data_IF_262212120545
#
_entry.id   IF_262212120545
#
_cell.length_a   1.000
_cell.length_b   1.000
_cell.length_c   1.000
_cell.angle_alpha   90.00
_cell.angle_beta   90.00
_cell.angle_gamma   90.00
#
_symmetry.space_group_name_H-M   'P 1'
#
loop_
_entity.id
_entity.type
_entity.pdbx_description
1 polymer ?
#
# COMPACT_ATOMS: atom_id res chain seq x y z
N UNK A 1 -7.53 -7.29 -9.92
CA UNK A 1 -8.34 -7.73 -8.56
C UNK A 1 -9.17 -7.17 -8.13
N UNK A 2 -10.03 -6.84 -7.56
CA UNK A 2 -10.72 -6.83 -6.23
C UNK A 2 -10.33 -7.12 -5.21
N UNK A 3 -10.23 -6.14 -4.80
CA UNK A 3 -9.89 -6.69 -2.79
C UNK A 3 -10.64 -5.85 -1.59
N UNK A 4 -10.86 -6.61 -0.58
CA UNK A 4 -11.27 -6.65 0.70
C UNK A 4 -10.16 -5.84 1.24
N UNK A 5 -10.29 -4.61 1.93
CA UNK A 5 -9.43 -5.00 2.76
C UNK A 5 -10.09 -4.14 4.04
N UNK A 6 -9.87 -5.03 5.56
CA UNK A 6 -10.50 -5.22 6.48
C UNK A 6 -10.06 -3.58 7.27
N UNK A 7 -10.30 -3.54 8.33
CA UNK A 7 -9.75 -2.81 9.26
C UNK A 7 -8.50 -3.68 10.11
N UNK A 8 -6.98 -2.17 10.04
CA UNK A 8 -6.17 -2.72 10.35
C UNK A 8 -5.48 -1.48 11.17
N UNK A 9 -5.19 -1.39 12.16
CA UNK A 9 -4.28 -1.18 13.12
C UNK A 9 -2.36 -0.33 12.93
N UNK A 10 -2.44 -1.39 12.19
CA UNK A 10 -0.93 -1.72 11.52
C UNK A 10 -0.99 -2.11 10.04
N UNK A 11 0.31 -1.21 9.22
CA UNK A 11 0.57 -1.78 8.02
C UNK A 11 1.57 -3.00 7.91
N UNK A 12 1.92 -3.33 7.07
CA UNK A 12 3.13 -4.00 6.77
C UNK A 12 3.14 -3.62 4.70
N UNK A 13 4.87 -3.50 4.96
CA UNK A 13 5.66 -3.04 3.39
C UNK A 13 5.43 -4.26 2.83
N UNK A 14 4.98 -4.83 1.61
CA UNK A 14 5.11 -5.30 0.65
C UNK A 14 6.10 -4.71 -0.72
N UNK A 15 7.22 -5.25 -1.44
CA UNK A 15 7.41 -5.09 -2.47
C UNK A 15 8.09 -5.41 -3.60
N UNK A 16 6.85 -5.70 -4.79
CA UNK A 16 7.18 -6.15 -5.87
C UNK A 16 8.00 -5.71 -7.10
N UNK A 17 8.86 -6.85 -7.26
CA UNK A 17 10.09 -6.44 -8.19
C UNK A 17 9.63 -6.54 -9.70
N UNK A 18 8.58 -7.05 -10.40
CA UNK A 18 8.66 -7.22 -11.88
C UNK A 18 7.05 -7.16 -12.14
N UNK A 19 6.26 -5.98 -11.38
CA UNK A 19 4.52 -5.88 -11.16
C UNK A 19 4.60 -4.22 -11.41
N UNK A 20 3.90 -3.90 -11.65
CA UNK A 20 3.03 -2.22 -11.66
C UNK A 20 1.76 -2.65 -10.75
N UNK A 21 1.52 -2.00 -9.97
CA UNK A 21 0.51 -1.97 -9.29
C UNK A 21 -0.46 -0.54 -9.66
N UNK A 22 -1.74 -0.76 -10.32
CA UNK A 22 -2.90 0.45 -10.22
C UNK A 22 -3.43 0.73 -9.37
N UNK A 23 -3.62 0.78 -8.40
CA UNK A 23 -4.65 1.32 -7.24
C UNK A 23 -5.80 2.06 -7.61
N UNK A 24 -6.70 1.50 -6.96
CA UNK A 24 -8.40 2.54 -7.22
C UNK A 24 -9.23 1.96 -5.83
N UNK A 25 -9.53 3.13 -4.90
CA UNK A 25 -10.45 2.64 -3.39
C UNK A 25 -11.49 3.08 -4.27
N UNK A 26 -12.83 2.44 -4.44
CA UNK A 26 -13.82 1.81 -5.69
C UNK A 26 -15.18 2.18 -4.13
N UNK A 27 -14.62 1.50 -3.05
CA UNK A 27 -15.58 1.99 -1.50
C UNK A 27 -14.89 2.00 -0.44
N UNK A 28 -15.33 3.30 0.19
CA UNK A 28 -14.59 3.48 2.00
C UNK A 28 -13.24 4.12 1.58
N UNK A 29 -12.35 4.18 2.33
CA UNK A 29 -11.08 4.54 2.27
C UNK A 29 -9.76 3.97 2.83
N UNK A 30 -8.85 4.12 2.51
CA UNK A 30 -7.95 3.33 2.65
C UNK A 30 -6.38 4.27 3.04
N UNK A 31 -5.44 4.24 3.53
CA UNK A 31 -3.76 4.97 3.49
C UNK A 31 -3.09 3.88 3.23
N UNK A 32 -2.55 4.47 1.87
CA UNK A 32 -1.35 4.12 1.74
C UNK A 32 -0.33 4.79 1.85
N UNK A 33 0.61 3.16 2.74
CA UNK A 33 2.26 4.21 2.72
C UNK A 33 2.95 4.10 1.77
N UNK A 34 3.71 4.44 0.94
CA UNK A 34 4.96 4.38 0.32
C UNK A 34 6.33 4.66 1.08
N UNK A 35 7.30 3.78 0.24
CA UNK A 35 9.05 3.61 0.71
C UNK A 35 9.87 4.39 -0.73
N UNK A 36 9.48 5.91 -0.71
CA UNK A 36 10.17 6.70 -2.14
C UNK A 36 10.69 7.46 -1.58
N UNK A 37 12.45 7.60 -2.21
CA UNK A 37 13.32 8.60 -1.99
C UNK A 37 13.20 8.87 -0.42
N UNK A 38 13.80 7.51 -0.04
CA UNK A 38 14.37 7.25 1.22
C UNK A 38 13.09 8.04 1.87
N UNK A 39 12.00 8.02 1.96
CA UNK A 39 11.11 8.64 2.72
C UNK A 39 9.89 7.84 3.00
N UNK A 40 9.34 7.52 4.05
CA UNK A 40 7.61 6.93 4.10
C UNK A 40 6.93 8.13 3.51
N UNK A 41 5.82 8.07 2.91
CA UNK A 41 5.05 8.85 2.98
C UNK A 41 3.25 8.05 2.99
N UNK A 42 2.28 8.69 3.06
CA UNK A 42 1.04 8.29 3.54
C UNK A 42 0.74 9.20 2.18
N UNK A 43 -0.73 8.28 1.40
CA UNK A 43 -1.78 8.94 0.37
C UNK A 43 -2.80 8.11 0.68
N UNK A 44 -4.09 9.38 1.25
CA UNK A 44 -5.21 9.21 1.42
C UNK A 44 -6.17 8.83 0.37
N UNK A 45 -6.54 7.44 0.12
CA UNK A 45 -7.49 7.34 -0.85
C UNK A 45 -8.57 6.77 -0.50
N UNK A 46 -9.63 7.11 -1.05
CA UNK A 46 -11.35 7.38 -0.35
C UNK A 46 -12.32 7.49 -1.92
N UNK A 47 -13.32 7.01 -1.66
CA UNK A 47 -14.32 6.66 -2.76
C UNK A 47 -14.49 8.06 -3.60
N UNK A 48 -15.07 9.29 -2.55
CA UNK A 48 -15.68 10.57 -2.88
C UNK A 48 -14.44 11.23 -3.73
N UNK A 49 -13.09 10.81 -3.63
CA UNK A 49 -12.27 11.40 -4.83
C UNK A 49 -11.42 10.54 -5.36
N UNK A 50 -11.99 9.65 -6.80
CA UNK A 50 -11.35 8.69 -7.26
C UNK A 50 -10.08 9.24 -7.84
N UNK A 51 -9.19 8.18 -7.47
CA UNK A 51 -7.61 8.62 -8.11
C UNK A 51 -7.06 7.51 -8.47
N UNK A 52 -6.25 7.01 -9.46
CA UNK A 52 -6.15 6.10 -10.33
C UNK A 52 -4.28 6.40 -9.79
N UNK A 53 -4.19 5.36 -8.61
CA UNK A 53 -2.58 5.41 -8.56
C UNK A 53 -1.64 4.68 -9.12
N UNK A 54 -0.82 5.10 -9.59
CA UNK A 54 0.38 3.74 -9.93
C UNK A 54 1.50 3.26 -8.91
N UNK A 55 2.09 2.67 -8.32
CA UNK A 55 3.30 2.38 -8.19
C UNK A 55 3.54 0.99 -8.22
N UNK A 56 5.17 2.00 -9.32
CA UNK A 56 6.27 1.16 -9.70
C UNK A 56 6.67 0.33 -9.16
N UNK A 57 7.00 -0.93 -9.88
CA UNK A 57 8.11 -2.01 -9.64
C UNK A 57 9.19 -1.57 -8.75
N UNK A 58 9.86 -2.24 -7.92
CA UNK A 58 10.46 -2.09 -6.72
C UNK A 58 10.36 -0.66 -5.59
N UNK A 59 8.53 -0.08 -5.55
CA UNK A 59 8.51 0.57 -4.59
C UNK A 59 8.12 -0.32 -3.43
N UNK A 60 8.33 -0.35 -1.90
CA UNK A 60 7.93 -0.61 -1.18
C UNK A 60 6.59 0.15 -0.47
N UNK A 61 5.41 -0.77 -0.16
CA UNK A 61 4.28 -0.35 0.28
C UNK A 61 3.34 -0.95 0.88
N UNK A 62 2.37 -0.41 1.37
CA UNK A 62 1.62 -1.06 2.49
C UNK A 62 0.44 -0.27 2.72
N UNK A 63 -0.90 -1.19 3.15
CA UNK A 63 -1.83 -0.49 3.35
C UNK A 63 -2.48 -0.61 4.53
N UNK A 64 -3.26 0.67 5.17
CA UNK A 64 -3.92 0.72 6.27
C UNK A 64 -5.13 1.52 6.01
N UNK A 65 -6.21 0.08 6.62
CA UNK A 65 -7.82 0.44 7.08
C UNK A 65 -8.06 1.09 8.26
N UNK A 66 -8.05 2.48 8.41
CA UNK A 66 -8.51 2.86 10.09
C UNK A 66 -10.02 3.09 10.28
N UNK A 67 -10.83 2.65 9.03
CA UNK A 67 -12.29 2.79 9.23
C UNK A 67 -12.65 1.36 9.83
N UNK A 68 -13.64 1.65 10.92
CA UNK A 68 -14.59 0.44 11.35
C UNK A 68 -15.23 -0.36 10.00
N UNK A 69 -15.01 -0.12 9.07
CA UNK A 69 -15.58 -0.57 7.49
C UNK A 69 -14.63 -1.12 6.53
N UNK A 70 -14.74 -1.95 6.09
CA UNK A 70 -14.09 -2.83 5.24
C UNK A 70 -13.79 -1.34 3.85
N UNK A 71 -12.41 -1.33 3.23
CA UNK A 71 -12.58 -0.64 2.34
C UNK A 71 -11.95 -1.85 0.72
N UNK A 72 -12.96 -1.61 -0.39
CA UNK A 72 -12.96 -2.20 -1.28
C UNK A 72 -12.10 -1.16 -2.64
N UNK A 73 -10.82 -2.28 -2.92
CA UNK A 73 -10.21 -1.36 -3.85
C UNK A 73 -9.65 -2.70 -5.49
N UNK A 74 -9.44 -1.95 -6.62
CA UNK A 74 -9.34 -2.20 -7.29
C UNK A 74 -8.10 -2.26 -7.99
N UNK A 75 -6.96 -3.79 -7.71
CA UNK A 75 -5.83 -3.45 -8.29
C UNK A 75 -5.46 -4.04 -9.91
N UNK A 76 -5.31 -3.28 -10.82
CA UNK A 76 -4.96 -3.52 -12.25
C UNK A 76 -3.13 -3.82 -11.84
N UNK A 77 -3.03 -5.39 -12.02
CA UNK A 77 -1.43 -5.38 -12.32
C UNK A 77 -1.27 -5.54 -13.41
N UNK A 78 -0.37 -4.63 -14.00
CA UNK A 78 0.78 -4.68 -15.18
C UNK A 78 2.21 -5.89 -14.69
N UNK A 79 2.26 -6.65 -15.46
CA UNK A 79 3.62 -7.59 -14.86
C UNK A 79 4.47 -7.68 -16.13
N UNK A 80 5.52 -7.34 -15.38
CA UNK A 80 6.99 -6.96 -16.62
C UNK A 80 7.92 -8.50 -16.53
N UNK A 81 7.53 -9.41 -15.86
CA UNK A 81 8.12 -10.68 -15.43
C UNK A 81 7.55 -11.81 -14.33
N UNK A 82 8.18 -12.91 -14.32
CA UNK A 82 7.68 -13.79 -13.26
C UNK A 82 7.14 -13.03 -11.90
N UNK A 83 6.20 -13.31 -11.29
CA UNK A 83 5.91 -13.25 -9.43
C UNK A 83 7.41 -14.38 -8.76
N UNK A 84 7.45 -13.89 -7.92
CA UNK A 84 8.15 -14.69 -6.87
C UNK A 84 7.49 -14.37 -5.48
N UNK A 85 7.63 -15.47 -4.64
CA UNK A 85 6.85 -15.68 -3.50
C UNK A 85 7.43 -14.47 -2.17
N UNK A 86 8.93 -14.30 -2.56
CA UNK A 86 9.38 -12.83 -1.79
C UNK A 86 8.51 -11.71 -1.68
N UNK A 87 7.71 -11.81 -2.66
CA UNK A 87 7.27 -10.33 -3.68
C UNK A 87 5.87 -9.76 -2.22
N UNK A 88 5.47 -11.29 -2.08
CA UNK A 88 4.16 -11.09 -1.23
C UNK A 88 4.29 -11.66 0.17
N UNK A 89 5.72 -10.98 0.52
CA UNK A 89 6.19 -11.15 2.34
C UNK A 89 6.64 -9.37 2.41
N UNK A 90 6.40 -9.60 3.87
CA UNK A 90 6.93 -8.14 4.39
C UNK A 90 7.88 -8.07 4.19
N UNK A 91 8.48 -6.81 4.01
CA UNK A 91 9.73 -6.33 4.38
C UNK A 91 10.09 -5.35 5.45
N UNK A 92 11.30 -5.47 6.35
CA UNK A 92 11.27 -4.91 7.49
C UNK A 92 11.76 -3.38 6.98
N UNK A 93 11.24 -2.19 8.01
CA UNK A 93 11.32 -1.00 7.49
C UNK A 93 12.92 -0.74 8.42
N UNK A 94 13.62 -0.49 7.53
CA UNK A 94 14.84 0.30 7.54
C UNK A 94 15.27 1.09 9.06
N UNK A 95 16.18 1.16 9.79
CA UNK A 95 16.37 1.18 11.07
C UNK A 95 15.64 2.75 11.09
N UNK A 96 16.61 3.77 10.15
CA UNK A 96 16.17 4.60 10.14
C UNK A 96 15.24 5.70 10.16
N UNK A 97 14.30 4.55 9.39
CA UNK A 97 13.26 5.22 9.18
C UNK A 97 12.05 4.97 10.38
N UNK A 98 11.89 3.97 11.54
CA UNK A 98 11.54 3.33 11.92
C UNK A 98 10.42 4.46 13.00
N UNK A 99 11.30 5.62 13.37
CA UNK A 99 10.28 6.76 14.03
C UNK A 99 9.37 7.45 13.25
N UNK A 100 9.50 7.83 11.98
CA UNK A 100 8.40 7.98 11.05
C UNK A 100 7.50 6.90 10.74
N UNK A 101 7.66 5.38 10.47
CA UNK A 101 6.82 4.57 10.04
C UNK A 101 6.06 4.18 11.42
N UNK A 102 6.41 4.55 12.61
CA UNK A 102 5.48 4.74 14.12
C UNK A 102 4.31 5.53 14.25
N UNK A 103 5.25 6.49 13.45
CA UNK A 103 4.30 8.32 13.72
C UNK A 103 3.32 7.47 12.67
N UNK A 104 3.32 7.32 11.75
CA UNK A 104 2.46 6.75 10.24
C UNK A 104 1.41 5.69 10.66
N UNK A 105 2.13 4.86 11.49
CA UNK A 105 1.08 3.70 12.25
C UNK A 105 -0.06 4.30 13.25
N UNK A 106 0.40 5.09 13.88
CA UNK A 106 -0.43 5.86 15.42
C UNK A 106 -1.24 6.58 14.78
N UNK A 107 -1.23 7.63 13.75
CA UNK A 107 -2.17 8.50 12.98
C UNK A 107 -3.40 8.30 13.20
#
# INVERSE_FOLDING_TARGET
MIAEVRHSERGQLFCHRFQTDQLQVISGSLDLIVLQDRRLRCIHLREDEPIWLRIPPGVPHGAINRSSRPAVVVNAVLRHGASDPRDYQPRAVPRALAQMWSDLQAA
#
